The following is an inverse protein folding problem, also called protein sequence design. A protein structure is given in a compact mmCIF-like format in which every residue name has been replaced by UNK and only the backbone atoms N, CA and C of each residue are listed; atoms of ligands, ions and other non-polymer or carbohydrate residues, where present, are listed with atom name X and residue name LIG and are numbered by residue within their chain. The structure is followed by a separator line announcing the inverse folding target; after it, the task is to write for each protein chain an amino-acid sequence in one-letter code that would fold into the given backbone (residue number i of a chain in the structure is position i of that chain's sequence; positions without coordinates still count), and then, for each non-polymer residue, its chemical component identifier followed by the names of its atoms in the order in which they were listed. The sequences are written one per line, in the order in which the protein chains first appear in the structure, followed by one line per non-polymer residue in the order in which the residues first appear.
data_IF_645469497839
#
_entry.id   IF_645469497839
#
_cell.length_a   1.000
_cell.length_b   1.000
_cell.length_c   1.000
_cell.angle_alpha   90.00
_cell.angle_beta   90.00
_cell.angle_gamma   90.00
#
_symmetry.space_group_name_H-M   'P 1'
#
loop_
_entity.id
_entity.type
_entity.pdbx_description
1 polymer ?
#
# COMPACT_ATOMS: atom_id res chain seq x y z
N UNK A 1 3.41 -13.95 16.39
CA UNK A 1 3.78 -13.93 15.23
C UNK A 1 3.50 -15.50 14.54
N UNK A 2 2.32 -15.30 13.84
CA UNK A 2 1.75 -16.46 13.12
C UNK A 2 2.45 -16.55 12.00
N UNK A 3 2.79 -17.59 11.18
CA UNK A 3 3.21 -17.47 10.06
C UNK A 3 2.34 -18.42 8.82
N UNK A 4 1.04 -17.69 7.87
CA UNK A 4 0.64 -18.19 7.25
C UNK A 4 0.98 -18.92 5.82
N UNK A 5 1.59 -19.80 5.67
CA UNK A 5 1.97 -20.53 3.96
C UNK A 5 1.07 -20.04 3.16
N UNK A 6 1.13 -19.13 1.89
CA UNK A 6 0.62 -19.32 1.15
C UNK A 6 0.45 -20.19 -0.20
N UNK A 7 0.71 -21.01 -0.49
CA UNK A 7 0.81 -22.06 -1.19
C UNK A 7 1.29 -21.64 -2.28
N UNK A 8 2.42 -21.04 -2.73
CA UNK A 8 2.76 -20.91 -4.27
C UNK A 8 4.55 -20.35 -3.65
N UNK A 9 5.10 -20.96 -5.03
CA UNK A 9 6.47 -21.22 -4.75
C UNK A 9 7.36 -19.77 -4.80
N UNK A 10 6.48 -19.13 -5.68
CA UNK A 10 7.39 -17.40 -5.99
C UNK A 10 6.48 -16.66 -6.54
N UNK A 11 6.61 -15.77 -6.68
CA UNK A 11 6.01 -14.61 -7.32
C UNK A 11 6.89 -13.92 -8.62
N UNK A 12 6.98 -14.46 -9.07
CA UNK A 12 7.93 -14.21 -10.26
C UNK A 12 7.31 -12.83 -11.05
N UNK A 13 6.54 -12.79 -11.37
CA UNK A 13 5.89 -11.72 -12.63
C UNK A 13 4.94 -10.98 -11.32
N UNK A 14 4.56 -9.63 -11.93
CA UNK A 14 3.32 -8.82 -11.73
C UNK A 14 2.13 -9.31 -11.74
N UNK A 15 1.43 -9.82 -12.60
CA UNK A 15 0.86 -10.49 -12.76
C UNK A 15 -0.28 -11.63 -11.61
N UNK A 16 1.60 -12.44 -11.29
CA UNK A 16 1.31 -13.66 -10.23
C UNK A 16 0.43 -12.34 -9.02
N UNK A 17 1.41 -11.43 -8.61
CA UNK A 17 0.70 -10.61 -7.58
C UNK A 17 -0.76 -10.20 -7.39
N UNK A 18 -0.43 -9.39 -8.86
CA UNK A 18 -2.00 -8.93 -9.51
C UNK A 18 -3.35 -9.99 -8.63
N UNK A 19 -2.85 -11.18 -9.06
CA UNK A 19 -3.94 -12.86 -9.14
C UNK A 19 -3.80 -12.78 -7.89
N UNK A 20 -2.72 -12.65 -6.91
CA UNK A 20 -2.61 -13.07 -5.73
C UNK A 20 -3.95 -12.19 -4.40
N UNK A 21 -3.23 -11.17 -4.58
CA UNK A 21 -4.58 -10.33 -3.88
C UNK A 21 -5.87 -9.62 -4.34
N UNK A 22 -5.84 -10.20 -5.98
CA UNK A 22 -7.44 -9.92 -6.57
C UNK A 22 -8.06 -11.27 -5.97
N UNK A 23 -7.71 -12.56 -5.02
CA UNK A 23 -8.51 -13.14 -4.95
C UNK A 23 -9.05 -13.64 -3.51
N UNK A 24 -10.22 -14.11 -3.54
CA UNK A 24 -10.78 -14.07 -2.24
C UNK A 24 -10.15 -14.79 -0.91
N UNK A 25 -9.35 -15.74 -1.71
CA UNK A 25 -8.62 -17.00 -1.05
C UNK A 25 -7.73 -16.46 -0.15
N UNK A 26 -6.95 -15.50 -0.61
CA UNK A 26 -6.19 -14.58 -0.24
C UNK A 26 -6.55 -13.83 1.17
N UNK A 27 -7.53 -12.99 1.03
CA UNK A 27 -7.81 -12.28 2.61
C UNK A 27 -8.87 -13.21 3.69
N UNK A 28 -8.97 -14.49 2.72
CA UNK A 28 -9.65 -15.27 3.77
C UNK A 28 -8.41 -15.89 4.89
N UNK A 29 -7.22 -16.09 4.17
CA UNK A 29 -6.49 -16.23 5.33
C UNK A 29 -6.42 -15.14 6.26
N UNK A 30 -6.48 -14.53 6.45
CA UNK A 30 -6.35 -13.21 7.69
C UNK A 30 -7.40 -13.25 8.42
N UNK A 31 -7.53 -12.95 9.93
CA UNK A 31 -8.43 -13.14 10.71
C UNK A 31 -8.83 -11.02 10.89
N UNK A 32 -7.75 -10.43 10.58
CA UNK A 32 -7.79 -8.96 11.42
C UNK A 32 -8.62 -7.92 10.29
N UNK A 33 -9.51 -6.95 10.47
CA UNK A 33 -9.98 -6.02 9.49
C UNK A 33 -9.02 -5.36 8.37
N UNK A 34 -8.27 -4.77 9.79
CA UNK A 34 -7.09 -3.94 8.66
C UNK A 34 -5.97 -4.89 8.53
N UNK A 35 -5.51 -4.90 7.33
CA UNK A 35 -4.40 -5.81 6.74
C UNK A 35 -3.22 -4.66 6.57
N UNK A 36 -1.96 -4.69 7.01
CA UNK A 36 -1.10 -4.24 6.01
C UNK A 36 -0.31 -4.85 5.65
N UNK A 37 -0.20 -4.42 4.29
CA UNK A 37 0.66 -4.86 2.79
C UNK A 37 1.84 -4.56 3.27
N UNK A 38 2.89 -5.19 3.43
CA UNK A 38 4.64 -4.16 3.44
C UNK A 38 5.40 -5.32 2.90
N UNK A 39 5.96 -4.91 1.79
CA UNK A 39 6.78 -5.54 0.63
C UNK A 39 7.88 -5.51 1.66
N UNK A 40 8.87 -6.17 1.03
CA UNK A 40 10.47 -6.32 1.14
C UNK A 40 11.10 -5.15 1.48
N UNK A 41 11.11 -4.01 0.44
CA UNK A 41 11.39 -2.67 0.25
C UNK A 41 10.72 -1.69 0.63
N UNK A 42 9.56 -1.99 1.68
CA UNK A 42 9.22 -0.85 2.69
C UNK A 42 9.70 -1.02 3.85
N UNK A 43 8.85 0.29 4.39
CA UNK A 43 9.55 0.44 5.88
C UNK A 43 8.82 1.64 6.34
N UNK A 44 8.85 1.05 7.75
CA UNK A 44 8.01 1.83 8.64
C UNK A 44 8.96 3.12 9.14
N UNK A 45 8.58 4.72 9.33
CA UNK A 45 9.45 5.45 10.29
C UNK A 45 8.92 6.03 11.38
N UNK A 46 7.56 5.79 11.96
CA UNK A 46 6.31 6.52 12.79
C UNK A 46 6.02 5.50 13.25
N UNK A 47 5.54 5.68 15.06
CA UNK A 47 4.26 4.58 15.54
C UNK A 47 3.02 4.96 15.70
N UNK A 48 2.83 5.72 14.44
CA UNK A 48 1.18 6.33 14.70
C UNK A 48 0.43 5.52 13.28
N UNK A 49 0.02 4.16 13.48
CA UNK A 49 -0.29 3.45 12.65
C UNK A 49 -1.90 4.07 12.90
N UNK A 50 -2.26 4.22 13.92
CA UNK A 50 -3.65 4.16 14.24
C UNK A 50 -4.48 5.61 13.60
N UNK A 51 -3.67 6.69 13.66
CA UNK A 51 -3.93 7.80 13.04
C UNK A 51 -5.04 7.38 11.12
N UNK A 52 -4.01 6.04 10.77
CA UNK A 52 -4.41 5.76 9.39
C UNK A 52 -5.87 4.57 9.40
N UNK A 53 -5.92 3.72 10.37
CA UNK A 53 -7.18 2.89 10.45
C UNK A 53 -8.69 3.29 10.38
N UNK A 54 -8.77 4.31 10.04
CA UNK A 54 -10.12 4.43 9.62
C UNK A 54 -10.26 4.49 8.22
N UNK A 55 -9.23 4.62 7.45
CA UNK A 55 -9.70 4.34 5.54
C UNK A 55 -9.91 3.19 5.93
N UNK A 56 -10.59 3.21 4.27
CA UNK A 56 -10.44 1.56 3.90
C UNK A 56 -9.58 0.96 3.31
N UNK A 57 -8.72 2.09 2.47
CA UNK A 57 -7.25 1.87 1.65
C UNK A 57 -6.87 2.91 1.44
N UNK A 58 -5.71 2.59 1.93
CA UNK A 58 -4.75 3.75 1.87
C UNK A 58 -2.88 3.39 1.62
N UNK A 59 -2.55 4.18 0.76
CA UNK A 59 -1.41 3.71 0.09
C UNK A 59 -0.54 4.92 -0.24
N UNK A 60 0.15 4.80 -0.59
CA UNK A 60 0.94 6.22 -1.57
C UNK A 60 0.52 6.86 -2.74
N UNK A 61 0.83 8.34 -2.84
CA UNK A 61 0.42 8.84 -3.86
C UNK A 61 1.26 8.55 -5.13
N UNK A 62 0.75 8.16 -6.58
CA UNK A 62 1.26 8.14 -7.40
C UNK A 62 1.63 9.72 -8.06
N UNK A 63 3.10 9.63 -8.63
CA UNK A 63 3.19 10.88 -9.70
C UNK A 63 2.74 11.21 -10.69
N UNK A 64 1.84 12.36 -10.73
CA UNK A 64 0.56 13.00 -11.48
C UNK A 64 1.18 13.65 -12.86
N UNK A 65 2.72 13.15 -13.03
CA UNK A 65 3.44 13.69 -13.90
C UNK A 65 3.42 12.30 -14.75
N UNK A 66 3.39 11.72 -14.45
CA UNK A 66 3.60 9.95 -15.28
C UNK A 66 2.27 9.92 -16.44
N UNK A 67 2.19 9.53 -17.20
CA UNK A 67 1.29 9.53 -18.16
C UNK A 67 -0.09 7.98 -18.04
N UNK A 68 0.80 7.45 -17.56
CA UNK A 68 -0.15 6.29 -17.30
C UNK A 68 -1.22 6.94 -16.17
N UNK A 69 -0.44 7.86 -15.00
CA UNK A 69 -1.73 8.14 -13.99
C UNK A 69 -2.67 9.18 -14.53
N UNK A 70 -1.89 10.28 -15.60
CA UNK A 70 -2.84 10.66 -16.37
C UNK A 70 -4.04 10.23 -16.97
N UNK A 71 -3.68 9.01 -17.59
CA UNK A 71 -4.20 8.37 -18.30
C UNK A 71 -5.57 7.55 -17.46
N UNK A 72 -5.35 6.97 -16.34
CA UNK A 72 -5.98 6.42 -15.66
C UNK A 72 -7.35 6.85 -15.16
N UNK A 73 -7.55 7.86 -15.20
CA UNK A 73 -9.15 8.42 -15.09
C UNK A 73 -9.04 8.56 -13.18
N UNK A 74 -8.44 8.24 -12.31
CA UNK A 74 -8.64 7.94 -10.71
C UNK A 74 -8.90 9.56 -10.36
N UNK A 75 -9.90 9.68 -9.54
CA UNK A 75 -9.99 11.30 -9.09
C UNK A 75 -9.29 11.43 -8.20
N UNK A 76 -8.63 10.73 -7.56
CA UNK A 76 -7.24 10.86 -6.30
C UNK A 76 -6.44 9.56 -6.77
N UNK A 77 -4.95 10.24 -7.19
CA UNK A 77 -4.07 9.03 -8.12
C UNK A 77 -3.13 8.77 -6.57
N UNK A 78 -3.73 8.14 -6.08
CA UNK A 78 -3.29 7.81 -4.79
C UNK A 78 -3.13 5.66 -4.46
N UNK A 79 -2.69 5.07 -3.40
CA UNK A 79 -3.19 3.39 -3.36
C UNK A 79 -2.28 2.66 -3.66
N UNK A 80 -0.87 3.49 -3.62
CA UNK A 80 0.11 2.17 -4.13
C UNK A 80 0.01 1.18 -3.02
N UNK A 81 0.48 0.00 -4.09
CA UNK A 81 0.31 -1.73 -3.38
C UNK A 81 0.90 -1.91 -2.48
N UNK A 82 2.46 -1.55 -2.46
CA UNK A 82 3.68 -2.27 -1.93
C UNK A 82 3.75 -1.75 -0.49
N UNK A 83 2.81 -0.65 0.19
CA UNK A 83 2.87 -0.21 1.17
C UNK A 83 1.66 0.44 1.61
N UNK A 84 0.58 -0.95 2.45
CA UNK A 84 -1.05 -0.04 2.50
C UNK A 84 -1.42 -0.89 3.52
N UNK A 85 -2.39 0.11 3.73
CA UNK A 85 -3.43 -0.66 4.93
C UNK A 85 -4.90 -0.47 4.06
N UNK A 86 -5.37 -1.70 3.99
CA UNK A 86 -6.87 -2.12 3.25
C UNK A 86 -7.49 -2.90 4.66
N UNK A 87 -9.09 -2.57 4.51
CA UNK A 87 -10.14 -3.39 5.02
C UNK A 87 -10.64 -4.39 4.26
N UNK A 88 -10.10 -5.46 5.01
CA UNK A 88 -10.47 -6.96 4.49
C UNK A 88 -11.52 -7.63 3.93
N UNK A 89 -12.80 -6.92 4.91
CA UNK A 89 -14.25 -7.10 4.13
C UNK A 89 -14.33 -6.07 2.79
N UNK A 90 -13.41 -4.99 2.86
CA UNK A 90 -14.33 -4.34 1.47
C UNK A 90 -13.05 -5.06 0.17
N UNK A 91 -11.74 -5.28 0.51
CA UNK A 91 -11.44 -6.17 -0.48
C UNK A 91 -12.20 -7.41 -1.10
N UNK A 92 -12.66 -8.11 -0.48
CA UNK A 92 -13.37 -9.45 -0.69
C UNK A 92 -14.59 -9.00 -1.16
N UNK A 93 -15.57 -7.82 -0.84
CA UNK A 93 -16.51 -7.12 -1.12
C UNK A 93 -16.41 -6.69 -3.12
N UNK A 94 -15.35 -6.01 -3.18
CA UNK A 94 -14.87 -5.44 -4.37
C UNK A 94 -14.58 -7.06 -5.66
N UNK A 95 -13.88 -7.55 -5.08
CA UNK A 95 -13.49 -8.85 -5.92
C UNK A 95 -14.61 -9.40 -5.92
N UNK A 96 -15.74 -10.03 -5.26
CA UNK A 96 -16.92 -10.70 -5.55
C UNK A 96 -18.19 -9.85 -6.66
N UNK A 97 -17.98 -8.51 -6.74
CA UNK A 97 -18.86 -7.61 -7.29
C UNK A 97 -18.21 -6.56 -8.22
N UNK A 98 -17.02 -6.96 -8.73
CA UNK A 98 -16.56 -5.86 -9.76
C UNK A 98 -14.78 -7.10 -9.99
N UNK A 99 -15.25 -7.94 -10.72
CA UNK A 99 -13.89 -8.50 -11.68
C UNK A 99 -13.09 -7.26 -12.24
N UNK A 100 -11.73 -7.85 -11.30
CA UNK A 100 -10.37 -7.03 -12.36
C UNK A 100 -10.33 -7.30 -13.95
N UNK A 101 -10.48 -5.80 -14.47
CA UNK A 101 -10.03 -6.18 -15.61
C UNK A 101 -8.19 -5.96 -15.69
N UNK A 102 -7.92 -7.27 -16.72
CA UNK A 102 -6.05 -7.81 -16.73
C UNK A 102 -5.39 -6.42 -16.73
N UNK A 103 -5.98 -5.92 -17.23
CA UNK A 103 -5.01 -3.85 -18.08
C UNK A 103 -4.66 -3.41 -16.34
N UNK A 104 -5.41 -3.38 -15.63
CA UNK A 104 -5.44 -2.67 -13.87
C UNK A 104 -3.98 -3.40 -13.47
N UNK A 105 -3.00 -3.08 -12.56
CA UNK A 105 -2.61 -3.32 -11.54
C UNK A 105 -3.33 -3.59 -10.20
N UNK A 106 -3.36 -4.51 -9.50
CA UNK A 106 -4.26 -4.64 -8.44
C UNK A 106 -4.64 -3.60 -7.35
N UNK A 107 -3.68 -2.45 -7.53
CA UNK A 107 -3.56 -1.32 -6.54
C UNK A 107 -4.63 -0.62 -7.23
N UNK A 108 -4.24 -0.21 -8.91
CA UNK A 108 -4.89 0.78 -9.52
C UNK A 108 -6.41 0.03 -9.72
N UNK A 109 -6.95 -1.36 -9.58
CA UNK A 109 -7.71 -1.96 -10.09
C UNK A 109 -8.73 -1.46 -8.55
N UNK A 110 -8.48 -1.30 -6.97
CA UNK A 110 -8.77 -1.23 -5.73
C UNK A 110 -9.10 0.21 -5.68
N UNK A 111 -8.17 1.12 -6.06
CA UNK A 111 -8.24 2.07 -5.90
C UNK A 111 -9.65 2.72 -7.15
N UNK A 112 -9.52 2.21 -7.98
CA UNK A 112 -10.72 2.95 -9.07
C UNK A 112 -12.17 2.34 -8.25
N UNK A 113 -11.79 0.73 -8.40
CA UNK A 113 -13.46 0.73 -7.59
C UNK A 113 -14.25 1.50 -6.79
N UNK A 114 -13.21 1.74 -5.59
CA UNK A 114 -13.60 2.28 -4.51
C UNK A 114 -14.00 3.86 -4.87
N UNK A 115 -13.19 4.46 -5.80
CA UNK A 115 -13.13 5.81 -6.07
C UNK A 115 -14.76 5.87 -7.28
N UNK A 116 -14.83 4.89 -7.86
CA UNK A 116 -16.12 5.06 -8.83
C UNK A 116 -17.36 4.61 -8.07
N UNK A 117 -17.34 3.40 -7.21
CA UNK A 117 -18.41 2.78 -6.73
C UNK A 117 -18.58 3.59 -5.32
N UNK A 118 -18.01 5.05 -4.87
CA UNK A 118 -17.95 5.45 -3.63
C UNK A 118 -18.12 4.43 -2.50
N UNK A 119 -16.95 3.62 -2.67
CA UNK A 119 -17.29 2.39 -1.12
C UNK A 119 -16.05 2.55 -0.34
N UNK A 120 -16.67 2.56 0.71
CA UNK A 120 -15.92 3.11 1.70
C UNK A 120 -15.15 4.25 1.97
N UNK A 121 -14.22 4.24 2.89
CA UNK A 121 -13.45 5.77 3.25
C UNK A 121 -12.68 5.62 2.85
N UNK A 122 -12.21 6.66 1.14
CA UNK A 122 -10.90 6.73 0.95
C UNK A 122 -10.11 7.92 0.88
N UNK A 123 -8.91 8.17 1.13
CA UNK A 123 -8.18 9.12 1.60
C UNK A 123 -8.29 10.24 0.54
N UNK A 124 -7.96 12.31 1.33
CA UNK A 124 -7.33 12.50 0.35
C UNK A 124 -5.86 12.28 0.36
N UNK A 125 -5.60 13.16 -1.22
CA UNK A 125 -3.88 13.37 -1.54
C UNK A 125 -2.93 13.37 -0.39
N UNK A 126 -3.10 14.09 0.60
CA UNK A 126 -2.57 14.68 1.95
C UNK A 126 -2.54 13.80 3.00
N UNK A 127 -3.72 13.19 2.73
CA UNK A 127 -3.60 11.61 3.76
C UNK A 127 -2.47 10.75 3.29
N UNK A 128 -2.60 10.31 2.24
CA UNK A 128 -1.89 9.48 1.47
C UNK A 128 -0.29 9.73 1.70
N UNK A 129 0.38 10.91 1.54
CA UNK A 129 1.28 11.70 1.48
C UNK A 129 2.00 11.72 2.83
N UNK A 130 0.69 11.67 4.02
CA UNK A 130 1.52 11.67 5.18
C UNK A 130 1.77 9.86 5.74
N UNK A 131 0.97 9.47 4.96
CA UNK A 131 0.68 7.98 4.89
C UNK A 131 2.29 7.23 4.23
N UNK A 132 2.54 7.27 3.10
CA UNK A 132 3.60 6.79 2.60
C UNK A 132 4.05 7.67 1.81
N UNK A 133 5.59 7.50 1.83
CA UNK A 133 6.57 8.12 0.65
C UNK A 133 6.59 7.00 -0.45
N UNK A 134 6.72 7.00 -1.92
CA UNK A 134 7.55 6.49 -2.57
C UNK A 134 7.50 7.08 -3.64
N UNK A 135 8.14 7.48 -4.97
CA UNK A 135 8.25 7.89 -5.79
C UNK A 135 8.34 9.79 -5.17
N UNK A 136 7.30 10.56 -4.53
CA UNK A 136 7.95 11.50 -3.61
C UNK A 136 8.38 11.09 -2.65
N UNK A 137 9.33 11.31 -1.88
CA UNK A 137 10.17 11.34 -0.94
C UNK A 137 9.46 12.27 0.36
N UNK A 138 8.77 12.50 1.61
CA UNK A 138 8.35 12.75 2.79
C UNK A 138 9.01 12.41 3.40
N UNK A 139 9.49 13.35 4.33
CA UNK A 139 9.85 13.04 5.94
C UNK A 139 8.93 13.21 6.68
N UNK A 140 7.33 13.14 6.97
CA UNK A 140 6.40 13.62 7.80
C UNK A 140 5.65 11.57 7.39
N UNK A 141 6.06 11.17 6.39
CA UNK A 141 5.02 10.15 6.47
C UNK A 141 5.46 9.44 7.36
N UNK A 142 4.59 8.48 7.65
CA UNK A 142 4.37 7.03 8.66
C UNK A 142 5.20 5.90 8.08
N UNK A 143 5.59 6.00 6.85
CA UNK A 143 6.61 4.75 5.98
C UNK A 143 6.41 4.90 4.42
N UNK A 144 7.36 3.78 4.03
CA UNK A 144 7.83 4.19 2.73
C UNK A 144 7.67 3.33 1.58
N UNK A 145 7.45 2.76 0.62
CA UNK A 145 8.23 1.45 -0.26
C UNK A 145 8.70 2.14 -1.53
N UNK A 146 9.52 1.17 -1.93
CA UNK A 146 10.90 1.35 -2.92
C UNK A 146 11.73 2.51 -2.32
N UNK A 147 12.17 2.32 -1.19
CA UNK A 147 13.20 3.62 -0.35
C UNK A 147 14.49 3.04 -1.01
N UNK A 148 15.00 2.02 -1.40
CA UNK A 148 16.21 1.61 -2.53
C UNK A 148 16.42 2.64 -3.66
N UNK A 149 15.26 2.93 -4.06
CA UNK A 149 15.04 3.80 -5.32
C UNK A 149 15.65 5.63 -5.10
N UNK A 150 15.99 5.84 -3.63
CA UNK A 150 15.84 7.21 -3.28
C UNK A 150 17.23 7.53 -3.59
N UNK A 151 17.62 8.19 -4.98
CA UNK A 151 18.60 8.68 -5.54
C UNK A 151 20.17 9.94 -4.87
N UNK A 152 18.90 10.28 -3.65
CA UNK A 152 20.09 10.98 -2.47
C UNK A 152 20.16 10.37 -1.53
N UNK A 153 21.57 10.57 -1.22
CA UNK A 153 22.13 9.96 0.02
C UNK A 153 21.84 10.51 1.40
N UNK A 154 21.05 11.69 1.08
CA UNK A 154 20.38 12.16 2.29
C UNK A 154 19.13 11.55 3.01
N UNK A 155 18.14 11.54 1.69
CA UNK A 155 16.90 10.10 1.89
C UNK A 155 17.07 8.70 2.18
N UNK A 156 18.48 8.30 1.58
CA UNK A 156 18.59 7.22 2.18
C UNK A 156 19.75 6.79 3.85
N UNK A 157 19.95 8.10 4.41
CA UNK A 157 20.25 8.11 5.43
C UNK A 157 19.22 8.56 6.57
N UNK A 158 18.39 9.26 6.10
CA UNK A 158 16.91 9.57 6.27
C UNK A 158 16.29 8.15 7.04
N UNK A 159 15.57 7.30 6.38
CA UNK A 159 14.96 5.91 6.53
C UNK A 159 16.46 5.45 7.40
N UNK A 160 17.45 5.35 7.11
CA UNK A 160 18.43 4.40 8.78
C UNK A 160 18.10 4.86 9.83
N UNK A 161 18.08 6.18 10.32
CA UNK A 161 17.70 7.34 11.19
C UNK A 161 16.35 6.76 11.58
N UNK A 162 15.42 6.35 10.98
CA UNK A 162 14.30 6.61 10.99
C UNK A 162 14.13 5.23 11.75
N UNK A 163 14.64 3.99 11.10
CA UNK A 163 14.86 2.81 11.86
C UNK A 163 15.31 2.50 12.86
N UNK A 164 16.70 3.08 13.14
CA UNK A 164 17.12 3.42 14.28
C UNK A 164 16.93 4.01 15.40
N UNK A 165 15.94 4.69 14.84
CA UNK A 165 15.15 5.77 16.05
C UNK A 165 13.85 4.96 16.59
N UNK A 166 12.98 4.02 15.95
CA UNK A 166 12.23 3.06 15.54
C UNK A 166 12.31 1.95 17.06
N UNK A 167 13.65 1.25 16.91
CA UNK A 167 13.85 0.21 17.44
C UNK A 167 15.14 -0.13 18.61
N UNK A 168 15.29 1.56 19.03
CA UNK A 168 16.32 1.98 20.01
C UNK A 168 16.14 1.53 21.42
N UNK A 169 15.16 1.76 21.46
CA UNK A 169 13.99 1.09 22.79
C UNK A 169 14.19 -0.29 22.95
N UNK A 170 14.21 -0.87 22.03
CA UNK A 170 13.81 -2.52 21.60
C UNK A 170 14.79 -3.49 22.37
N UNK A 171 16.23 -2.81 22.26
CA UNK A 171 17.82 -3.17 22.03
C UNK A 171 18.40 -2.96 22.75
N UNK A 172 17.91 -1.83 24.42
CA UNK A 172 18.60 -1.52 25.48
C UNK A 172 17.64 -2.11 27.02
#
# INVERSE_FOLDING_TARGET
IRLIQLNIDNIDHIEDYNKLLTSVSFWNKFHGEKILIHQEDSCIFKKNVEDYLHFDYIGAPWNTDKEWVQQSGLKIAAGNGGFSIRTRKLMIQIIENYPRNSKDNEDVYFSRMIQDHNLGVFPSMQDCYNFSSEGVVSRESFGGHCYFNYDVESEKRFVKDCVISLYKDEFL
#
